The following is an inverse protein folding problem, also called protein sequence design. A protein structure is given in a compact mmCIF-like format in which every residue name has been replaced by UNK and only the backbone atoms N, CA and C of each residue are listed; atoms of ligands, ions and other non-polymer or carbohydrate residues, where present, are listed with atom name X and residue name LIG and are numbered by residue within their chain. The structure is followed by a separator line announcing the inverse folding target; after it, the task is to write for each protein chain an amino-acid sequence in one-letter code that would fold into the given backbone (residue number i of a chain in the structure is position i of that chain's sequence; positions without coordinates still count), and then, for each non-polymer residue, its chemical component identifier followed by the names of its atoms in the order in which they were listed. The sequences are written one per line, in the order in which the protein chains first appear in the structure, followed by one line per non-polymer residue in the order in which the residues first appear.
data_IF_862044986334
#
_entry.id   IF_862044986334
#
_cell.length_a   1.000
_cell.length_b   1.000
_cell.length_c   1.000
_cell.angle_alpha   90.00
_cell.angle_beta   90.00
_cell.angle_gamma   90.00
#
_symmetry.space_group_name_H-M   'P 1'
#
loop_
_entity.id
_entity.type
_entity.pdbx_description
1 polymer ?
#
# COMPACT_ATOMS: atom_id res chain seq x y z
N UNK A 1 -5.51 9.09 16.01
CA UNK A 1 -5.30 8.04 15.29
C UNK A 1 -4.71 9.29 14.13
N UNK A 2 -3.08 8.66 13.44
CA UNK A 2 -2.47 9.91 12.82
C UNK A 2 -2.64 8.99 11.33
N UNK A 3 -2.44 10.25 9.96
CA UNK A 3 -2.17 9.17 8.93
C UNK A 3 -0.79 8.18 8.88
N UNK A 4 -0.14 7.45 8.48
CA UNK A 4 0.42 6.70 8.17
C UNK A 4 1.17 7.03 6.82
N UNK A 5 1.54 8.22 6.61
CA UNK A 5 2.25 8.82 5.17
C UNK A 5 3.58 7.70 4.47
N UNK A 6 3.82 7.13 5.58
CA UNK A 6 5.64 6.81 5.19
C UNK A 6 5.56 4.91 4.09
N UNK A 7 3.99 4.15 4.53
CA UNK A 7 3.45 3.13 4.41
C UNK A 7 3.27 3.00 2.07
N UNK A 8 3.06 4.30 1.69
CA UNK A 8 3.13 3.77 0.32
C UNK A 8 4.33 3.76 -0.29
N UNK A 9 5.26 5.00 -0.01
CA UNK A 9 6.78 5.17 -0.25
C UNK A 9 7.60 3.88 0.10
N UNK A 10 7.76 3.31 1.74
CA UNK A 10 8.31 2.43 2.31
C UNK A 10 7.88 1.18 0.82
N UNK A 11 6.43 1.07 0.69
CA UNK A 11 6.36 -0.30 0.31
C UNK A 11 7.07 -0.78 -1.43
N UNK A 12 6.69 0.44 -2.30
CA UNK A 12 7.02 0.74 -3.57
C UNK A 12 8.92 0.71 -3.69
N UNK A 13 9.16 1.01 -2.31
CA UNK A 13 10.74 0.64 -2.20
C UNK A 13 11.37 -0.71 -1.94
N UNK A 14 10.36 -1.06 -1.37
CA UNK A 14 10.62 -2.52 -0.92
C UNK A 14 10.55 -3.82 -1.94
N UNK A 15 9.41 -2.87 -3.05
CA UNK A 15 9.20 -3.77 -4.16
C UNK A 15 10.70 -3.93 -4.98
N UNK A 16 10.69 -2.53 -5.42
CA UNK A 16 11.71 -2.26 -6.55
C UNK A 16 13.46 -2.25 -5.26
N UNK A 17 13.96 -2.45 -4.62
CA UNK A 17 14.75 -3.02 -4.00
C UNK A 17 14.55 -4.44 -3.79
N UNK A 18 13.58 -4.83 -3.65
CA UNK A 18 13.61 -6.18 -2.93
C UNK A 18 13.87 -6.45 -1.28
N UNK A 19 14.07 -5.19 -0.51
CA UNK A 19 14.43 -5.28 0.32
C UNK A 19 13.56 -4.51 2.07
N UNK A 20 12.77 -5.68 2.39
CA UNK A 20 11.85 -5.22 3.58
C UNK A 20 12.08 -5.16 4.91
N UNK A 21 13.57 -4.34 4.75
CA UNK A 21 14.10 -4.62 6.09
C UNK A 21 13.71 -3.10 6.91
N UNK A 22 13.61 -2.33 6.07
CA UNK A 22 13.04 -0.84 6.47
C UNK A 22 11.60 -0.74 6.15
N UNK A 23 10.58 -1.88 5.98
CA UNK A 23 9.57 -1.79 6.37
C UNK A 23 8.77 -2.48 7.50
N UNK A 24 10.00 -3.41 7.78
CA UNK A 24 10.00 -4.19 8.76
C UNK A 24 10.11 -3.40 10.18
N UNK A 25 11.40 -2.62 10.15
CA UNK A 25 11.50 -1.86 11.08
C UNK A 25 10.46 -0.77 11.58
N UNK A 26 9.62 -0.31 10.82
CA UNK A 26 8.90 0.78 10.54
C UNK A 26 7.20 0.34 11.34
N UNK A 27 6.88 -1.56 10.77
CA UNK A 27 6.14 -2.00 11.15
C UNK A 27 6.53 -1.97 12.95
N UNK A 28 7.81 -2.42 12.99
CA UNK A 28 7.96 -2.96 14.71
C UNK A 28 8.09 -1.10 15.32
N UNK A 29 7.97 0.25 14.97
CA UNK A 29 7.89 0.59 15.45
C UNK A 29 6.55 1.17 15.81
N UNK A 30 5.70 1.24 15.12
CA UNK A 30 4.19 1.43 14.93
C UNK A 30 4.21 0.36 15.78
N UNK A 31 4.44 -0.99 16.25
CA UNK A 31 3.70 -1.96 17.42
C UNK A 31 4.19 -1.96 18.15
N UNK A 32 5.54 -1.34 19.16
CA UNK A 32 6.37 -1.12 19.57
C UNK A 32 5.90 0.20 20.45
N UNK A 33 5.56 1.33 19.78
CA UNK A 33 5.39 2.26 20.31
C UNK A 33 3.47 2.62 20.26
N UNK A 34 3.03 1.29 20.19
CA UNK A 34 1.31 1.52 20.50
C UNK A 34 0.86 2.85 19.10
N UNK A 35 1.37 3.34 18.19
CA UNK A 35 0.59 4.01 17.30
C UNK A 35 -0.56 3.57 16.74
N UNK A 36 -1.58 4.23 16.54
CA UNK A 36 -2.50 4.02 16.26
C UNK A 36 -2.88 4.85 14.72
N UNK A 37 -2.75 4.39 13.42
CA UNK A 37 -2.51 4.97 12.44
C UNK A 37 -3.82 4.51 11.59
N UNK A 38 -4.00 5.49 10.45
CA UNK A 38 -4.39 5.51 9.47
C UNK A 38 -3.86 5.09 8.36
N UNK A 39 -3.71 3.38 7.96
CA UNK A 39 -2.98 3.65 6.61
C UNK A 39 -3.37 3.61 5.45
N UNK A 40 -2.40 4.04 4.07
CA UNK A 40 -3.32 4.02 2.49
C UNK A 40 -1.92 3.43 1.93
N UNK A 41 -2.72 2.90 0.37
CA UNK A 41 -1.69 2.65 -0.34
C UNK A 41 -1.27 4.39 -1.48
N UNK A 42 -2.71 5.21 -1.55
CA UNK A 42 -3.01 5.63 -2.71
C UNK A 42 -3.85 6.39 -2.23
N UNK A 43 -4.15 8.41 -2.65
CA UNK A 43 -5.11 8.76 -2.14
C UNK A 43 -5.29 9.80 -3.15
N UNK A 44 -6.38 10.92 -3.15
CA UNK A 44 -6.15 11.94 -4.10
C UNK A 44 -4.94 13.08 -4.24
N UNK A 45 -4.18 12.55 -3.42
CA UNK A 45 -2.75 13.77 -3.33
C UNK A 45 -1.85 12.30 -4.05
N UNK A 46 -0.71 13.18 -4.35
CA UNK A 46 0.25 11.93 -4.65
C UNK A 46 0.73 11.73 -3.39
N UNK A 47 2.14 10.26 -3.90
CA UNK A 47 2.14 9.69 -2.64
C UNK A 47 3.78 10.31 -1.78
N UNK A 48 3.56 10.42 -0.64
CA UNK A 48 4.53 11.71 0.31
C UNK A 48 6.03 10.98 0.33
N UNK A 49 7.06 12.10 -0.06
CA UNK A 49 8.83 12.00 -0.78
C UNK A 49 9.26 12.48 0.83
N UNK A 50 8.72 13.33 1.28
CA UNK A 50 9.35 14.53 2.65
C UNK A 50 9.29 13.34 3.61
N UNK A 51 8.44 12.90 4.06
CA UNK A 51 8.45 11.84 5.12
C UNK A 51 9.27 11.26 4.99
N UNK A 52 9.89 10.52 4.02
CA UNK A 52 10.85 8.91 4.06
C UNK A 52 12.33 9.63 4.16
N UNK A 53 12.27 10.72 3.92
CA UNK A 53 13.43 11.04 4.68
C UNK A 53 13.72 10.62 6.38
N UNK A 54 15.05 10.05 6.64
CA UNK A 54 15.14 9.21 7.84
C UNK A 54 14.94 8.39 7.69
N UNK A 55 14.23 7.99 7.14
CA UNK A 55 13.75 6.32 6.99
C UNK A 55 14.85 5.51 5.85
N UNK A 56 14.27 5.84 5.05
CA UNK A 56 15.45 5.41 3.67
C UNK A 56 17.14 6.54 3.42
N UNK A 57 17.73 5.86 2.79
CA UNK A 57 18.58 6.76 2.10
C UNK A 57 18.10 7.74 1.58
N UNK A 58 18.46 8.89 0.91
CA UNK A 58 18.61 9.75 -0.05
C UNK A 58 18.39 9.53 -1.38
N UNK A 59 19.57 8.36 -1.71
CA UNK A 59 19.55 7.59 -3.31
C UNK A 59 18.39 6.56 -3.68
N UNK A 60 17.55 5.87 -2.36
CA UNK A 60 17.16 4.98 -2.78
C UNK A 60 15.29 5.50 -2.67
N UNK A 61 15.35 7.18 -2.14
CA UNK A 61 14.21 8.23 -2.15
C UNK A 61 13.95 8.28 -3.92
N UNK A 62 15.40 8.80 -4.35
CA UNK A 62 15.80 9.66 -5.31
C UNK A 62 15.62 8.44 -6.63
N UNK A 63 15.92 7.08 -6.45
CA UNK A 63 15.95 5.55 -6.95
C UNK A 63 14.21 5.66 -7.58
N UNK A 64 13.52 5.71 -5.78
CA UNK A 64 11.65 5.55 -6.29
C UNK A 64 11.59 6.88 -6.88
N UNK A 65 11.67 8.06 -6.69
CA UNK A 65 11.57 8.84 -7.71
C UNK A 65 11.24 8.40 -9.61
N UNK A 66 12.50 8.58 -9.62
CA UNK A 66 12.68 8.05 -11.04
C UNK A 66 11.81 6.40 -11.53
N UNK A 67 11.48 5.73 -10.74
CA UNK A 67 10.90 4.83 -11.20
C UNK A 67 9.42 5.00 -11.36
N UNK A 68 9.11 6.08 -10.34
CA UNK A 68 7.33 6.38 -10.42
C UNK A 68 7.29 7.38 -11.82
N UNK A 69 8.43 8.29 -12.03
CA UNK A 69 8.45 9.16 -13.52
C UNK A 69 8.42 8.15 -14.55
N UNK A 70 9.03 7.10 -14.80
CA UNK A 70 9.38 6.38 -15.82
C UNK A 70 8.38 5.77 -16.05
N UNK A 71 7.50 5.43 -14.89
CA UNK A 71 5.79 5.08 -14.73
C UNK A 71 5.20 6.24 -15.23
N UNK A 72 5.18 7.44 -15.94
CA UNK A 72 4.44 8.08 -16.34
C UNK A 72 4.01 8.75 -15.03
N UNK A 73 4.28 9.02 -13.81
CA UNK A 73 3.99 9.70 -12.62
C UNK A 73 4.65 11.27 -12.63
N UNK A 74 3.90 12.43 -12.51
CA UNK A 74 4.35 13.18 -12.38
C UNK A 74 5.14 14.02 -10.84
N UNK A 75 6.33 14.72 -10.56
CA UNK A 75 6.46 15.14 -9.31
C UNK A 75 6.45 16.20 -9.41
N UNK A 76 6.21 16.70 -8.16
CA UNK A 76 5.97 18.19 -7.74
C UNK A 76 6.88 18.37 -6.41
N UNK A 77 7.73 19.92 -6.88
CA UNK A 77 8.76 20.91 -6.11
C UNK A 77 7.94 20.92 -5.00
N UNK A 78 8.76 21.71 -4.04
CA UNK A 78 8.29 22.04 -2.61
C UNK A 78 8.41 23.13 -2.70
N UNK A 79 7.26 24.37 -2.97
CA UNK A 79 7.52 25.66 -3.11
C UNK A 79 8.15 26.47 -3.99
N UNK A 80 8.68 26.16 -5.26
CA UNK A 80 9.08 26.12 -6.01
C UNK A 80 10.93 26.10 -5.92
N UNK A 81 11.45 25.58 -4.23
CA UNK A 81 12.60 25.00 -4.20
C UNK A 81 12.93 23.77 -4.97
N UNK A 82 14.38 24.52 -6.31
CA UNK A 82 15.02 23.35 -7.08
C UNK A 82 15.04 22.03 -5.87
N UNK A 83 15.17 20.84 -6.54
CA UNK A 83 15.37 19.71 -6.49
C UNK A 83 14.50 19.21 -4.61
N UNK A 84 13.81 19.68 -4.36
CA UNK A 84 12.76 19.17 -2.83
C UNK A 84 11.65 18.71 -3.48
N UNK A 85 11.49 17.22 -3.67
CA UNK A 85 10.52 17.01 -3.99
C UNK A 85 9.34 16.84 -3.00
N UNK A 86 8.59 17.45 -2.97
CA UNK A 86 7.32 16.94 -1.84
C UNK A 86 6.25 15.90 -1.63
N UNK A 87 6.03 15.56 -3.14
CA UNK A 87 5.31 14.44 -3.65
C UNK A 87 5.63 13.74 -5.33
N UNK A 88 5.23 12.66 -5.42
CA UNK A 88 4.83 12.16 -6.54
C UNK A 88 3.56 11.81 -6.77
N UNK A 89 2.88 12.57 -7.60
CA UNK A 89 1.91 12.21 -8.40
C UNK A 89 1.39 10.96 -9.67
N UNK A 90 0.69 10.13 -9.12
CA UNK A 90 0.60 8.98 -9.81
C UNK A 90 -0.61 8.32 -9.34
N UNK A 91 -1.40 7.34 -9.87
CA UNK A 91 -2.35 5.90 -9.25
C UNK A 91 -0.85 5.12 -8.63
N UNK A 92 -1.56 4.82 -7.66
CA UNK A 92 -0.85 3.59 -6.76
C UNK A 92 -0.61 2.74 -7.93
N UNK A 93 -1.61 1.74 -8.43
CA UNK A 93 -1.67 0.91 -9.77
C UNK A 93 -0.31 1.11 -10.77
N UNK A 94 -0.48 2.35 -11.09
CA UNK A 94 0.93 2.41 -12.44
C UNK A 94 2.04 3.19 -11.57
N UNK A 95 2.17 3.67 -10.47
CA UNK A 95 3.97 3.62 -9.61
C UNK A 95 4.12 2.54 -9.56
N UNK A 96 3.27 1.16 -9.34
CA UNK A 96 3.85 -0.08 -8.90
C UNK A 96 3.82 -0.90 -10.41
N UNK A 97 4.04 0.13 -11.75
CA UNK A 97 4.00 -0.35 -13.07
C UNK A 97 3.03 -1.15 -13.51
N UNK A 98 1.72 -1.23 -12.97
CA UNK A 98 0.62 -1.50 -13.71
C UNK A 98 0.10 -3.39 -13.37
N UNK A 99 1.33 -3.91 -12.73
CA UNK A 99 1.32 -5.20 -12.07
C UNK A 99 0.10 -5.37 -11.27
N UNK A 100 -1.05 -6.47 -11.48
CA UNK A 100 -2.34 -6.79 -10.87
C UNK A 100 -1.57 -7.42 -9.45
N UNK A 101 -0.30 -8.33 -9.47
CA UNK A 101 0.25 -9.52 -8.65
C UNK A 101 0.92 -8.13 -7.65
N UNK A 102 1.59 -7.11 -8.17
CA UNK A 102 2.22 -6.26 -7.11
C UNK A 102 0.96 -5.19 -6.30
N UNK A 103 -0.38 -4.76 -6.85
CA UNK A 103 -1.09 -4.37 -6.52
C UNK A 103 -1.93 -5.08 -5.20
N UNK A 104 -2.05 -6.60 -5.30
CA UNK A 104 -3.07 -7.57 -4.66
C UNK A 104 -1.78 -7.60 -3.48
N UNK A 105 -0.65 -7.71 -3.62
CA UNK A 105 0.64 -7.98 -2.71
C UNK A 105 0.39 -6.72 -1.65
N UNK A 106 0.80 -5.69 -2.32
CA UNK A 106 0.67 -4.38 -1.40
C UNK A 106 -1.14 -4.20 -0.81
N UNK A 107 -2.05 -4.67 -1.27
CA UNK A 107 -3.20 -4.39 -0.79
C UNK A 107 -2.98 -5.81 0.44
N UNK A 108 -2.70 -6.78 0.60
CA UNK A 108 -2.64 -7.85 1.75
C UNK A 108 -1.82 -6.86 2.44
N UNK A 109 -0.10 -6.48 2.03
CA UNK A 109 0.84 -5.99 2.90
C UNK A 109 -0.47 -4.57 3.79
N UNK A 110 -1.31 -3.83 3.40
CA UNK A 110 -1.75 -3.01 3.82
C UNK A 110 -2.81 -3.45 4.85
N UNK A 111 -3.43 -4.44 4.48
CA UNK A 111 -4.18 -4.75 5.41
C UNK A 111 -3.90 -5.82 6.91
N UNK A 112 -2.58 -5.90 6.88
CA UNK A 112 -2.12 -6.78 7.79
C UNK A 112 -1.03 -5.48 8.57
N UNK A 113 -0.92 -4.32 7.57
CA UNK A 113 -0.16 -3.38 8.45
C UNK A 113 -1.03 -2.32 10.00
N UNK A 114 -0.12 -2.49 11.19
CA UNK A 114 -0.81 -1.85 12.56
C UNK A 114 -1.44 -0.73 12.23
N UNK A 115 -3.01 -0.83 12.71
CA UNK A 115 -3.81 0.67 12.42
C UNK A 115 -4.77 0.59 11.51
N UNK A 116 -5.55 1.21 10.95
CA UNK A 116 -7.11 0.94 10.50
C UNK A 116 -6.79 1.76 8.47
N UNK A 117 -6.82 0.99 7.87
CA UNK A 117 -6.53 0.52 6.54
C UNK A 117 -7.68 1.63 5.70
N UNK A 118 -7.09 2.45 5.16
CA UNK A 118 -8.07 3.36 3.99
C UNK A 118 -7.76 2.92 2.17
N UNK A 119 -9.18 2.79 2.12
CA UNK A 119 -8.49 2.56 0.56
C UNK A 119 -9.11 3.26 -0.34
N UNK A 120 -8.16 3.90 -1.36
CA UNK A 120 -8.64 4.84 -2.37
C UNK A 120 -9.07 4.04 -3.45
N UNK A 121 -10.31 4.32 -4.12
CA UNK A 121 -11.20 3.87 -5.16
C UNK A 121 -10.50 3.76 -6.13
N UNK A 122 -9.42 4.48 -6.68
CA UNK A 122 -9.10 4.21 -7.87
C UNK A 122 -7.96 3.03 -7.58
N UNK A 123 -7.48 2.40 -6.37
CA UNK A 123 -6.49 1.94 -6.03
C UNK A 123 -7.12 0.14 -6.31
N UNK A 124 -8.92 0.12 -5.56
CA UNK A 124 -9.29 -1.01 -5.40
C UNK A 124 -9.50 -1.25 -7.06
N UNK A 125 -9.92 -0.32 -8.09
CA UNK A 125 -10.13 -0.65 -9.05
C UNK A 125 -8.86 -0.88 -10.29
N UNK A 126 -7.74 -0.53 -9.53
CA UNK A 126 -6.64 -0.51 -10.60
C UNK A 126 -6.63 0.33 -11.66
N UNK A 127 -6.99 1.43 -11.08
CA UNK A 127 -7.03 2.47 -12.28
C UNK A 127 -5.45 2.81 -12.85
N UNK A 128 -5.47 2.78 -13.99
CA UNK A 128 -3.75 3.53 -14.38
C UNK A 128 -3.85 5.01 -14.27
N UNK A 129 -2.89 5.54 -14.51
CA UNK A 129 -2.55 7.46 -14.50
C UNK A 129 -3.30 7.98 -15.97
N UNK A 130 -4.28 9.02 -15.64
CA UNK A 130 -4.94 9.55 -16.64
C UNK A 130 -4.58 10.50 -16.51
N UNK A 131 -3.83 10.79 -17.85
CA UNK A 131 -3.03 11.27 -18.42
C UNK A 131 -3.33 12.79 -19.72
N UNK A 132 -5.14 12.17 -19.99
CA UNK A 132 -5.86 13.43 -20.66
C UNK A 132 -6.38 14.14 -19.47
N UNK A 133 -6.46 13.34 -18.49
CA UNK A 133 -7.40 14.66 -17.58
C UNK A 133 -6.24 15.36 -16.97
N UNK A 134 -4.92 15.51 -16.77
CA UNK A 134 -3.95 15.86 -16.52
C UNK A 134 -3.74 17.30 -17.84
N UNK A 135 -3.71 16.75 -19.21
CA UNK A 135 -3.78 17.62 -20.13
C UNK A 135 -4.97 18.96 -20.24
N UNK A 136 -6.05 17.87 -19.99
CA UNK A 136 -7.11 19.02 -19.88
C UNK A 136 -7.23 19.91 -18.72
N UNK A 137 -6.58 19.27 -17.64
CA UNK A 137 -6.33 20.48 -16.72
C UNK A 137 -5.50 21.52 -16.69
N UNK A 138 -4.80 21.59 -17.69
CA UNK A 138 -3.82 22.27 -17.78
C UNK A 138 -2.56 22.57 -16.75
N UNK A 139 -1.86 24.04 -16.60
CA UNK A 139 -1.04 24.17 -16.03
C UNK A 139 -1.63 24.28 -14.75
N UNK A 140 -0.82 23.69 -13.44
CA UNK A 140 -1.02 23.14 -12.23
C UNK A 140 -1.74 22.00 -11.88
N UNK A 141 -2.28 21.15 -13.60
CA UNK A 141 -3.52 19.88 -13.77
C UNK A 141 -2.51 18.40 -13.17
N UNK A 142 -1.74 18.53 -12.43
CA UNK A 142 -0.22 17.36 -12.39
C UNK A 142 -1.57 16.39 -11.28
N UNK A 143 -2.34 17.06 -10.17
CA UNK A 143 -3.07 16.28 -9.61
C UNK A 143 -4.70 15.21 -9.78
N UNK A 144 -4.84 15.50 -11.17
CA UNK A 144 -5.81 14.81 -11.73
C UNK A 144 -5.71 13.73 -12.66
N UNK A 145 -4.14 13.15 -12.24
CA UNK A 145 -3.62 12.00 -12.87
C UNK A 145 -4.22 10.89 -11.93
N UNK A 146 -4.35 10.77 -10.65
CA UNK A 146 -5.26 10.14 -10.10
C UNK A 146 -6.93 10.85 -9.34
N UNK A 147 -7.55 11.41 -10.27
CA UNK A 147 -8.46 11.74 -9.75
C UNK A 147 -10.03 11.21 -10.68
N UNK A 148 -9.68 10.23 -11.72
CA UNK A 148 -10.53 10.05 -12.40
C UNK A 148 -11.88 9.31 -11.80
N UNK A 149 -12.72 10.55 -12.12
CA UNK A 149 -13.93 9.57 -11.57
C UNK A 149 -14.47 8.52 -12.82
N UNK A 150 -14.88 7.43 -11.88
CA UNK A 150 -15.49 6.15 -12.64
C UNK A 150 -16.98 6.02 -12.95
N UNK A 151 -17.43 6.23 -13.81
CA UNK A 151 -18.75 6.19 -14.42
C UNK A 151 -19.62 4.39 -13.93
N UNK A 152 -20.99 4.25 -13.71
CA UNK A 152 -21.46 3.21 -13.29
C UNK A 152 -21.05 1.84 -13.86
N UNK A 153 -20.69 1.93 -15.21
CA UNK A 153 -20.41 0.98 -16.52
C UNK A 153 -19.45 0.49 -15.78
N UNK A 154 -18.08 1.69 -15.94
CA UNK A 154 -16.50 1.10 -15.58
C UNK A 154 -16.25 1.04 -14.12
N UNK A 155 -17.88 1.02 -13.02
CA UNK A 155 -17.72 0.54 -11.87
C UNK A 155 -17.74 -0.90 -12.53
N UNK A 156 -19.17 -1.46 -12.84
CA UNK A 156 -19.86 -2.62 -12.99
C UNK A 156 -19.14 -3.47 -13.41
N UNK A 157 -17.81 -2.86 -14.68
CA UNK A 157 -16.86 -3.99 -15.64
C UNK A 157 -15.36 -3.87 -14.41
N UNK A 158 -15.33 -3.16 -13.48
CA UNK A 158 -14.35 -3.13 -12.54
C UNK A 158 -14.56 -4.59 -11.41
N UNK A 159 -16.02 -4.58 -11.15
CA UNK A 159 -15.91 -5.45 -9.87
C UNK A 159 -15.99 -7.11 -10.95
N UNK A 160 -15.47 -6.75 -12.14
CA UNK A 160 -15.30 -8.24 -12.63
C UNK A 160 -14.22 -8.76 -13.19
N UNK A 161 -12.91 -7.62 -12.91
CA UNK A 161 -11.85 -7.96 -12.65
C UNK A 161 -10.90 -8.70 -11.32
N UNK A 162 -10.30 -9.77 -11.68
CA UNK A 162 -10.04 -10.91 -10.59
C UNK A 162 -9.17 -9.65 -9.87
N UNK A 163 -8.17 -9.18 -10.20
CA UNK A 163 -7.62 -7.74 -9.19
C UNK A 163 -8.34 -7.01 -8.20
N UNK A 164 -9.74 -6.96 -8.85
CA UNK A 164 -10.58 -5.89 -8.00
C UNK A 164 -11.34 -7.31 -6.82
N UNK A 165 -11.74 -8.18 -7.58
CA UNK A 165 -12.57 -9.34 -6.73
C UNK A 165 -11.20 -9.97 -5.63
N UNK A 166 -10.02 -10.03 -5.84
CA UNK A 166 -9.47 -10.60 -4.89
C UNK A 166 -9.28 -9.53 -3.79
N UNK A 167 -8.67 -8.47 -4.24
CA UNK A 167 -9.15 -7.33 -2.80
C UNK A 167 -10.40 -7.36 -2.66
N UNK A 168 -11.45 -7.15 -3.11
CA UNK A 168 -12.93 -7.28 -2.16
C UNK A 168 -12.65 -8.41 -1.12
N UNK A 169 -12.24 -9.45 -1.28
CA UNK A 169 -12.34 -10.87 -0.46
C UNK A 169 -10.94 -10.53 0.66
N UNK A 170 -9.82 -9.93 0.04
CA UNK A 170 -9.05 -9.01 1.76
C UNK A 170 -9.74 -8.18 2.34
N UNK A 171 -10.42 -7.43 1.67
CA UNK A 171 -11.08 -6.32 2.59
C UNK A 171 -12.04 -6.82 3.64
N UNK A 172 -13.34 -7.97 3.09
CA UNK A 172 -14.03 -8.65 3.75
C UNK A 172 -13.28 -9.51 5.14
N UNK A 173 -11.99 -10.50 4.79
CA UNK A 173 -11.76 -10.63 5.99
C UNK A 173 -10.93 -10.17 6.89
N UNK A 174 -10.05 -8.82 6.70
CA UNK A 174 -9.97 -8.08 7.26
C UNK A 174 -10.90 -7.35 8.60
N UNK A 175 -11.88 -7.46 8.15
CA UNK A 175 -13.61 -6.78 8.13
C UNK A 175 -14.02 -7.28 9.33
N UNK A 176 -13.96 -8.68 8.65
CA UNK A 176 -15.01 -9.88 9.47
C UNK A 176 -13.88 -10.70 10.66
N UNK A 177 -12.47 -10.95 10.18
CA UNK A 177 -11.66 -11.76 10.92
C UNK A 177 -11.34 -11.59 12.68
N UNK A 178 -11.98 -12.21 13.68
CA UNK A 178 -11.41 -11.59 15.00
C UNK A 178 -10.19 -11.39 14.96
N UNK A 179 -9.44 -12.00 14.56
CA UNK A 179 -7.74 -11.64 14.85
C UNK A 179 -7.18 -10.07 14.74
N UNK A 180 -7.71 -9.61 14.28
CA UNK A 180 -7.51 -7.81 13.80
C UNK A 180 -8.38 -6.84 14.73
N UNK A 181 -7.91 -6.02 15.09
CA UNK A 181 -8.14 -4.73 16.08
C UNK A 181 -6.95 -3.85 16.41
N UNK A 182 -7.37 -3.07 17.69
CA UNK A 182 -6.67 -1.95 17.91
C UNK A 182 -6.37 -2.45 19.47
N UNK A 183 -6.97 -3.42 20.01
CA UNK A 183 -6.72 -4.15 21.31
C UNK A 183 -6.19 -5.70 21.33
N UNK A 184 -5.68 -6.14 19.83
CA UNK A 184 -5.14 -6.97 19.30
C UNK A 184 -3.91 -7.04 19.45
N UNK A 185 -2.75 -8.24 19.90
CA UNK A 185 -1.66 -8.06 19.58
C UNK A 185 -0.81 -8.82 17.69
N UNK A 186 -0.13 -7.64 17.48
CA UNK A 186 0.55 -7.43 16.42
C UNK A 186 2.03 -7.88 16.21
N UNK A 187 2.57 -8.79 15.55
CA UNK A 187 4.19 -9.26 15.42
C UNK A 187 4.63 -8.62 14.23
N UNK A 188 6.21 -8.30 13.89
CA UNK A 188 6.66 -8.94 12.73
C UNK A 188 7.76 -9.88 12.78
N UNK A 189 7.73 -10.59 11.93
CA UNK A 189 8.56 -11.93 11.86
C UNK A 189 9.96 -11.33 11.66
N UNK A 190 10.85 -11.93 12.04
CA UNK A 190 12.27 -12.47 11.43
C UNK A 190 12.47 -13.06 10.60
N UNK A 191 13.07 -12.28 9.05
CA UNK A 191 12.45 -13.10 7.77
C UNK A 191 14.14 -12.44 6.72
N UNK A 192 14.43 -13.14 5.82
CA UNK A 192 15.10 -12.58 4.91
C UNK A 192 14.54 -11.13 4.41
N UNK A 193 15.47 -10.62 3.97
CA UNK A 193 14.85 -9.33 3.26
C UNK A 193 14.03 -9.54 2.01
N UNK A 194 13.78 -10.22 1.19
CA UNK A 194 12.81 -10.31 0.43
C UNK A 194 11.03 -10.79 1.06
N UNK A 195 11.33 -10.86 2.09
CA UNK A 195 10.32 -11.66 2.91
C UNK A 195 9.90 -10.78 3.90
N UNK A 196 8.24 -10.92 3.91
CA UNK A 196 7.76 -9.73 4.96
C UNK A 196 6.39 -11.07 6.28
N UNK A 197 6.61 -11.27 7.03
CA UNK A 197 5.50 -11.83 7.81
C UNK A 197 5.28 -11.16 8.97
N UNK A 198 3.92 -10.68 9.31
CA UNK A 198 2.94 -10.06 10.11
C UNK A 198 2.21 -11.33 10.88
N UNK A 199 2.14 -11.02 11.69
CA UNK A 199 1.33 -11.94 12.63
C UNK A 199 0.17 -11.39 13.35
N UNK A 200 -1.31 -11.09 12.96
CA UNK A 200 -2.44 -10.92 14.72
C UNK A 200 -2.77 -11.50 15.32
N UNK A 201 -3.03 -11.80 16.77
CA UNK A 201 -3.87 -12.38 17.48
C UNK A 201 -4.61 -11.48 18.66
N UNK A 202 -5.73 -11.99 18.46
CA UNK A 202 -7.05 -11.87 19.65
C UNK A 202 -7.39 -12.99 20.29
N UNK A 203 -7.49 -12.78 21.29
CA UNK A 203 -8.73 -13.91 22.12
C UNK A 203 -8.98 -15.29 21.25
N UNK A 204 -7.82 -16.31 21.16
CA UNK A 204 -7.19 -17.27 20.68
C UNK A 204 -7.43 -17.23 18.75
N UNK A 205 -7.78 -16.03 18.49
CA UNK A 205 -7.92 -16.37 16.84
C UNK A 205 -6.49 -15.96 16.38
N UNK A 206 -5.84 -16.22 15.24
CA UNK A 206 -4.96 -15.65 14.51
C UNK A 206 -4.89 -15.40 13.46
N UNK A 207 -4.10 -14.48 12.89
CA UNK A 207 -4.13 -14.24 11.35
C UNK A 207 -2.57 -14.19 10.98
N UNK A 208 -2.01 -14.84 9.83
CA UNK A 208 -0.24 -14.44 9.34
C UNK A 208 -0.41 -14.23 8.25
N UNK A 209 0.14 -13.01 7.58
CA UNK A 209 0.43 -13.06 6.43
C UNK A 209 1.95 -13.41 5.98
N UNK A 210 2.05 -13.90 5.07
CA UNK A 210 3.92 -14.49 5.01
C UNK A 210 3.49 -13.63 3.03
N UNK A 211 4.39 -12.96 3.09
CA UNK A 211 4.69 -12.15 1.90
C UNK A 211 6.30 -12.42 1.24
N UNK A 212 6.39 -12.49 -0.26
CA UNK A 212 7.55 -12.78 -1.06
C UNK A 212 7.20 -11.34 -1.76
N UNK A 213 8.08 -10.99 -1.60
CA UNK A 213 8.66 -9.63 -2.66
C UNK A 213 9.28 -9.82 -4.02
N UNK A 214 9.97 -11.13 -3.70
CA UNK A 214 10.82 -10.80 -5.05
C UNK A 214 9.84 -11.83 -6.04
N UNK A 215 9.45 -13.08 -5.54
CA UNK A 215 8.00 -13.88 -6.01
C UNK A 215 6.85 -13.21 -6.77
N UNK A 216 6.32 -12.04 -6.10
CA UNK A 216 5.38 -11.22 -5.82
C UNK A 216 4.34 -11.71 -5.33
N UNK A 217 4.43 -12.69 -4.32
CA UNK A 217 3.28 -14.07 -3.93
C UNK A 217 3.15 -13.46 -2.23
N UNK A 218 1.99 -13.73 -2.40
CA UNK A 218 1.68 -13.92 -0.77
C UNK A 218 0.38 -15.32 0.04
N UNK A 219 0.70 -15.37 1.04
CA UNK A 219 -0.26 -16.38 1.54
C UNK A 219 -0.69 -15.62 2.72
N UNK A 220 -2.44 -16.33 3.00
CA UNK A 220 -2.90 -16.16 4.24
C UNK A 220 -2.93 -17.30 5.05
N UNK A 221 -2.70 -17.44 6.50
CA UNK A 221 -2.88 -18.31 7.15
C UNK A 221 -3.64 -18.17 8.35
N UNK A 222 -4.86 -18.38 8.54
CA UNK A 222 -6.01 -18.27 9.56
C UNK A 222 -6.52 -19.15 10.71
N UNK A 223 -6.00 -18.86 11.75
CA UNK A 223 -6.69 -19.73 12.98
C UNK A 223 -8.05 -19.54 13.81
N UNK A 224 -8.99 -19.51 13.67
CA UNK A 224 -9.96 -19.38 14.84
C UNK A 224 -9.49 -19.39 16.33
N UNK A 225 -10.61 -19.06 16.91
CA UNK A 225 -10.72 -18.97 18.63
C UNK A 225 -11.17 -20.71 18.78
N UNK A 226 -11.32 -21.60 18.00
CA UNK A 226 -11.85 -23.01 18.71
C UNK A 226 -10.44 -23.76 18.11
N UNK A 227 -9.52 -22.97 17.45
CA UNK A 227 -7.95 -24.18 16.29
C UNK A 227 -8.59 -24.46 15.06
N UNK A 228 -9.82 -23.95 14.41
CA UNK A 228 -10.16 -24.53 13.40
C UNK A 228 -9.43 -23.23 11.72
N UNK A 229 -8.90 -23.96 11.28
CA UNK A 229 -8.27 -23.57 9.71
C UNK A 229 -9.41 -22.77 9.45
N UNK A 230 -8.97 -21.43 8.79
CA UNK A 230 -9.90 -20.64 8.39
C UNK A 230 -9.67 -20.49 6.79
N UNK A 231 -10.16 -20.98 6.04
CA UNK A 231 -9.87 -20.74 4.22
C UNK A 231 -9.73 -19.24 4.14
N UNK A 232 -8.73 -18.45 3.60
CA UNK A 232 -8.88 -17.49 2.82
C UNK A 232 -9.06 -17.62 0.81
N UNK A 233 -10.14 -16.98 1.06
CA UNK A 233 -10.21 -17.13 -0.83
C UNK A 233 -11.32 -18.39 -1.25
#
# INVERSE_FOLDING_TARGET
LTYDFFLPGLLIDAFESRDTTTLKRWIGELVGKRIRTVNMLGCHDGIPLLDLGGLLPAERIESLIQTVKSRGGYVKDLHGAKNIYYQVNATYFSALGESDARLLLARAIQLFMPGKPQVWYLDLFAGANDHAAVERAGEGGHKEINRTNLSAEQVAEGLSRPVVTAQLELLKFRNSFPAFGFDADCQVGQTGPEQLVITWSKDGATATLSADLAAETFRIEAVDAAGNEVAFG
#
